data_IF_348551209981
#
_entry.id   IF_348551209981
#
_cell.length_a   1.000
_cell.length_b   1.000
_cell.length_c   1.000
_cell.angle_alpha   90.00
_cell.angle_beta   90.00
_cell.angle_gamma   90.00
#
_symmetry.space_group_name_H-M   'P 1'
#
loop_
_entity.id
_entity.type
_entity.pdbx_description
1 polymer ?
#
# COMPACT_ATOMS: atom_id res chain seq x y z
N UNK A 1 -11.94 -4.21 20.17
CA UNK A 1 -11.89 -3.09 19.67
C UNK A 1 -12.39 -2.98 18.67
N UNK A 2 -12.49 -1.80 17.24
CA UNK A 2 -13.53 -1.83 16.02
C UNK A 2 -12.53 -2.97 15.33
N UNK A 3 -12.81 -3.91 14.14
CA UNK A 3 -11.95 -4.23 13.29
C UNK A 3 -12.09 -3.34 12.31
N UNK A 4 -11.24 -3.25 11.35
CA UNK A 4 -10.70 -3.03 10.15
C UNK A 4 -9.81 -3.57 9.56
N UNK A 5 -10.34 -3.67 7.85
CA UNK A 5 -10.00 -4.40 6.38
C UNK A 5 -9.42 -5.61 7.08
N UNK A 6 -10.35 -6.44 7.27
CA UNK A 6 -11.06 -7.52 7.96
C UNK A 6 -10.64 -8.57 6.55
N UNK A 7 -11.29 -8.11 5.38
CA UNK A 7 -10.44 -8.57 3.91
C UNK A 7 -8.89 -8.75 3.91
N UNK A 8 -7.81 -7.92 4.41
CA UNK A 8 -6.90 -8.12 4.36
C UNK A 8 -5.92 -9.03 4.68
N UNK A 9 -7.03 -10.27 5.22
CA UNK A 9 -6.25 -11.49 5.75
C UNK A 9 -5.70 -11.98 7.28
N UNK A 10 -5.76 -10.21 7.75
CA UNK A 10 -4.44 -10.54 9.04
C UNK A 10 -5.12 -11.64 10.27
N UNK A 11 -6.22 -11.97 10.08
CA UNK A 11 -7.12 -12.84 11.12
C UNK A 11 -6.27 -13.93 10.38
N UNK A 12 -5.88 -14.42 9.43
CA UNK A 12 -5.99 -15.69 8.95
C UNK A 12 -4.29 -15.91 9.42
N UNK A 13 -3.49 -15.04 9.91
CA UNK A 13 -1.92 -15.00 9.97
C UNK A 13 -1.93 -15.63 11.71
N UNK A 14 -0.54 -15.59 12.03
CA UNK A 14 0.07 -15.50 13.41
C UNK A 14 1.26 -15.02 14.11
N UNK A 15 0.86 -13.86 14.68
CA UNK A 15 2.24 -13.07 15.07
C UNK A 15 3.55 -14.12 15.85
N UNK A 16 4.63 -13.85 15.01
CA UNK A 16 6.18 -14.81 16.14
C UNK A 16 6.40 -13.93 17.54
N UNK A 17 7.33 -14.30 17.59
CA UNK A 17 8.07 -13.25 19.27
C UNK A 17 8.17 -12.25 19.28
N UNK A 18 8.39 -11.84 17.48
CA UNK A 18 8.89 -10.15 17.33
C UNK A 18 7.85 -9.29 16.70
N UNK A 19 7.07 -10.27 16.54
CA UNK A 19 4.96 -9.29 16.41
C UNK A 19 5.30 -9.33 14.38
N UNK A 20 5.56 -9.98 13.73
CA UNK A 20 6.12 -10.34 12.51
C UNK A 20 5.18 -11.19 12.34
N UNK A 21 4.29 -11.20 10.95
CA UNK A 21 2.95 -12.50 10.76
C UNK A 21 4.08 -13.41 10.29
N UNK A 22 3.60 -14.61 10.46
CA UNK A 22 3.89 -15.69 9.67
C UNK A 22 3.07 -16.45 8.84
N UNK A 23 3.28 -16.74 7.66
CA UNK A 23 3.38 -17.54 6.70
C UNK A 23 2.06 -18.78 6.65
N UNK A 24 1.02 -18.72 7.11
CA UNK A 24 -0.04 -19.76 7.60
C UNK A 24 -0.58 -20.24 6.30
N UNK A 25 -0.79 -21.54 6.53
CA UNK A 25 -1.77 -22.81 5.65
C UNK A 25 -2.68 -21.75 5.44
N UNK A 26 -3.30 -21.41 6.20
CA UNK A 26 -5.02 -20.05 6.19
C UNK A 26 -4.79 -19.35 5.36
N UNK A 27 -3.99 -18.14 5.25
CA UNK A 27 -3.53 -17.49 4.33
C UNK A 27 -3.21 -17.48 2.96
N UNK A 28 -2.48 -18.80 2.68
CA UNK A 28 -2.36 -19.24 1.45
C UNK A 28 -3.45 -19.69 0.55
N UNK A 29 -4.17 -20.76 1.45
CA UNK A 29 -5.79 -20.87 1.22
C UNK A 29 -6.41 -19.70 1.06
N UNK A 30 -6.95 -19.12 1.60
CA UNK A 30 -7.22 -17.51 1.01
C UNK A 30 -6.76 -17.29 -0.44
N UNK A 31 -5.26 -17.18 -0.46
CA UNK A 31 -4.81 -16.69 -1.71
C UNK A 31 -5.54 -17.54 -2.76
N UNK A 32 -5.46 -18.95 -2.39
CA UNK A 32 -6.41 -19.97 -3.80
C UNK A 32 -7.57 -20.07 -4.14
N UNK A 33 -8.26 -19.30 -2.89
CA UNK A 33 -9.91 -19.40 -3.03
C UNK A 33 -10.02 -18.06 -3.70
N UNK A 34 -9.12 -17.30 -4.02
CA UNK A 34 -9.71 -15.86 -4.92
C UNK A 34 -10.39 -15.99 -6.01
N UNK A 35 -11.05 -15.42 -6.62
CA UNK A 35 -11.68 -15.83 -8.22
C UNK A 35 -10.62 -15.57 -8.93
N UNK A 36 -9.63 -14.63 -8.94
CA UNK A 36 -8.98 -14.38 -10.05
C UNK A 36 -7.92 -15.81 -9.88
N UNK A 37 -7.52 -16.68 -9.01
CA UNK A 37 -6.99 -17.60 -8.68
C UNK A 37 -7.43 -18.96 -9.48
N UNK A 38 -8.76 -19.54 -8.88
CA UNK A 38 -9.42 -20.19 -9.44
C UNK A 38 -9.38 -20.30 -10.72
N UNK A 39 -8.91 -22.05 -10.98
CA UNK A 39 -8.90 -22.32 -12.77
C UNK A 39 -10.30 -22.36 -13.24
N UNK A 40 -10.32 -21.47 -14.26
CA UNK A 40 -11.33 -21.47 -14.92
C UNK A 40 -12.14 -22.26 -16.05
N UNK A 41 -13.39 -22.91 -16.07
CA UNK A 41 -14.25 -24.04 -16.31
C UNK A 41 -13.48 -24.73 -17.68
N UNK A 42 -12.77 -23.72 -18.50
CA UNK A 42 -12.19 -24.49 -19.32
C UNK A 42 -10.79 -24.95 -19.13
N UNK A 43 -9.98 -24.63 -18.16
CA UNK A 43 -8.84 -24.91 -17.37
C UNK A 43 -8.45 -26.62 -18.00
N UNK A 44 -7.31 -26.71 -18.17
CA UNK A 44 -6.54 -28.30 -18.51
C UNK A 44 -6.59 -29.03 -17.28
N UNK A 45 -6.76 -30.02 -17.46
CA UNK A 45 -6.51 -31.02 -16.05
C UNK A 45 -5.78 -30.88 -15.54
N UNK A 46 -4.08 -30.38 -16.20
CA UNK A 46 -3.22 -30.55 -15.44
C UNK A 46 -3.21 -29.63 -14.31
N UNK A 47 -3.72 -27.83 -14.76
CA UNK A 47 -4.02 -26.78 -14.14
C UNK A 47 -5.08 -27.05 -12.69
N UNK A 48 -6.45 -27.75 -13.27
CA UNK A 48 -7.11 -28.18 -11.93
C UNK A 48 -6.96 -29.35 -10.91
N UNK A 49 -6.23 -30.34 -11.18
CA UNK A 49 -5.18 -30.95 -10.56
C UNK A 49 -4.46 -30.12 -9.68
N UNK A 50 -3.31 -29.17 -10.44
CA UNK A 50 -2.36 -28.07 -9.65
C UNK A 50 -3.26 -27.72 -8.31
N UNK A 51 -4.48 -27.29 -8.63
CA UNK A 51 -5.04 -26.41 -7.71
C UNK A 51 -5.92 -27.20 -6.64
N UNK A 52 -5.89 -28.14 -7.02
CA UNK A 52 -6.77 -28.92 -6.32
C UNK A 52 -5.73 -29.67 -5.26
N UNK A 53 -4.49 -30.42 -5.51
CA UNK A 53 -2.70 -30.34 -4.53
C UNK A 53 -2.68 -29.29 -3.64
N UNK A 54 -3.20 -28.08 -4.48
CA UNK A 54 -2.49 -27.20 -3.19
C UNK A 54 -3.93 -26.67 -2.36
N UNK A 55 -4.45 -26.60 -2.89
CA UNK A 55 -6.01 -26.67 -1.33
C UNK A 55 -5.96 -27.73 -0.82
N UNK A 56 -5.30 -28.56 -0.95
CA UNK A 56 -5.05 -29.97 0.00
C UNK A 56 -3.75 -30.18 1.03
N UNK A 57 -2.64 -29.03 -0.06
CA UNK A 57 -1.29 -29.36 0.50
C UNK A 57 -0.45 -27.57 0.39
N UNK A 58 -0.80 -25.99 1.17
CA UNK A 58 -1.03 -24.97 0.78
C UNK A 58 0.58 -25.12 0.14
N UNK A 59 1.48 -25.46 1.01
CA UNK A 59 2.98 -25.51 1.30
C UNK A 59 3.82 -26.12 0.38
N UNK A 60 3.36 -27.32 -0.79
CA UNK A 60 3.19 -27.85 -1.35
C UNK A 60 4.57 -27.03 -2.62
N UNK A 61 5.63 -28.28 -2.70
CA UNK A 61 6.27 -27.96 -3.91
C UNK A 61 5.52 -28.08 -5.28
N UNK A 62 6.34 -27.63 -6.36
CA UNK A 62 5.53 -27.58 -7.48
C UNK A 62 6.98 -26.86 -8.32
N UNK A 63 7.08 -27.47 -9.36
CA UNK A 63 8.05 -27.97 -9.72
C UNK A 63 7.75 -27.31 -11.52
N UNK A 64 9.05 -26.48 -12.15
CA UNK A 64 8.53 -25.87 -12.96
C UNK A 64 7.89 -27.10 -14.29
N UNK A 65 8.78 -28.26 -14.04
CA UNK A 65 7.89 -29.04 -15.26
C UNK A 65 6.49 -29.26 -14.96
N UNK A 66 5.64 -29.27 -13.74
CA UNK A 66 4.34 -29.35 -13.47
C UNK A 66 3.85 -27.90 -14.42
N UNK A 67 4.51 -26.86 -14.54
CA UNK A 67 3.96 -25.59 -14.73
C UNK A 67 4.20 -26.03 -16.48
N UNK A 68 4.89 -26.11 -16.99
CA UNK A 68 4.80 -26.20 -18.10
C UNK A 68 4.27 -27.08 -18.54
N UNK A 69 3.69 -27.44 -17.81
CA UNK A 69 2.37 -29.05 -18.44
C UNK A 69 0.89 -28.47 -18.80
N UNK A 70 0.59 -27.05 -18.17
CA UNK A 70 -0.75 -26.23 -18.00
C UNK A 70 -0.44 -25.99 -19.89
N UNK A 71 -1.46 -26.05 -20.71
CA UNK A 71 -1.65 -25.50 -21.54
C UNK A 71 -1.83 -24.26 -22.11
N UNK A 72 -2.38 -23.52 -21.18
CA UNK A 72 -2.85 -22.23 -21.05
C UNK A 72 -1.25 -21.57 -20.93
N UNK A 73 -0.40 -20.08 -21.78
CA UNK A 73 0.67 -19.75 -21.65
C UNK A 73 0.19 -18.76 -20.37
N UNK A 74 -0.84 -18.16 -20.29
CA UNK A 74 -1.25 -16.87 -19.32
C UNK A 74 -1.43 -17.35 -17.90
N UNK A 75 -2.24 -18.78 -17.74
CA UNK A 75 -2.17 -19.63 -17.00
C UNK A 75 -0.77 -19.93 -15.91
N UNK A 76 0.23 -20.18 -17.09
CA UNK A 76 1.43 -20.68 -16.29
C UNK A 76 2.35 -19.48 -15.90
N UNK A 77 1.82 -18.24 -16.35
CA UNK A 77 2.59 -16.97 -15.78
C UNK A 77 1.68 -16.85 -14.33
N UNK A 78 1.02 -16.75 -14.56
CA UNK A 78 0.05 -16.26 -12.96
C UNK A 78 0.35 -16.95 -12.31
N UNK A 79 0.75 -18.77 -12.53
CA UNK A 79 1.07 -19.78 -11.38
C UNK A 79 2.63 -19.29 -10.88
N UNK A 80 3.05 -18.62 -12.12
CA UNK A 80 4.86 -18.37 -11.39
C UNK A 80 4.79 -17.24 -10.47
N UNK A 81 4.09 -16.10 -10.92
CA UNK A 81 3.83 -15.37 -9.91
C UNK A 81 3.27 -15.71 -8.83
N UNK A 82 1.92 -16.05 -8.31
CA UNK A 82 1.82 -16.74 -7.14
C UNK A 82 2.80 -17.72 -6.64
N UNK A 83 3.44 -18.85 -7.03
CA UNK A 83 3.94 -20.07 -6.40
C UNK A 83 5.48 -18.91 -5.87
N UNK A 84 6.26 -18.17 -6.80
CA UNK A 84 7.13 -16.95 -6.56
C UNK A 84 6.76 -16.13 -5.52
N UNK A 85 6.02 -15.68 -5.14
CA UNK A 85 5.93 -14.78 -4.24
C UNK A 85 5.28 -16.16 -2.82
N UNK A 86 4.20 -16.64 -2.69
CA UNK A 86 4.29 -18.06 -2.11
C UNK A 86 5.71 -18.44 -1.28
N UNK A 87 6.24 -18.80 -2.03
CA UNK A 87 8.18 -19.81 -2.16
C UNK A 87 8.79 -18.76 -1.33
N UNK A 88 8.84 -17.57 -1.77
CA UNK A 88 9.36 -16.11 -1.48
C UNK A 88 8.94 -16.39 0.01
N UNK A 89 8.19 -15.85 0.40
CA UNK A 89 7.65 -15.85 1.72
C UNK A 89 7.33 -16.74 3.12
N UNK A 90 7.07 -17.85 2.57
CA UNK A 90 7.56 -19.29 2.90
C UNK A 90 9.10 -19.20 3.65
N UNK A 91 9.88 -19.05 2.65
CA UNK A 91 11.52 -18.71 2.85
C UNK A 91 11.87 -17.51 3.80
N UNK A 92 11.36 -16.76 3.61
CA UNK A 92 11.33 -15.27 4.90
C UNK A 92 11.07 -15.78 6.16
N UNK A 93 9.77 -16.66 6.14
CA UNK A 93 9.12 -16.83 7.70
C UNK A 93 8.44 -15.99 8.03
N UNK A 94 7.88 -14.44 7.69
CA UNK A 94 7.70 -13.95 7.92
C UNK A 94 6.88 -12.90 6.71
N UNK A 95 5.58 -12.42 6.18
CA UNK A 95 5.26 -11.87 5.51
C UNK A 95 6.45 -10.48 5.29
N UNK A 96 6.50 -9.94 6.35
CA UNK A 96 7.58 -8.11 6.68
C UNK A 96 8.63 -8.56 5.83
N UNK A 97 9.32 -9.78 6.52
CA UNK A 97 10.34 -10.06 6.04
C UNK A 97 10.79 -10.72 4.54
N UNK A 98 9.46 -11.25 4.12
CA UNK A 98 9.45 -11.37 2.35
C UNK A 98 9.29 -10.14 1.59
N UNK A 99 8.07 -9.49 2.13
CA UNK A 99 8.32 -8.18 1.45
C UNK A 99 9.49 -7.32 1.37
N UNK A 100 10.24 -7.43 2.61
CA UNK A 100 11.67 -6.82 2.45
C UNK A 100 12.40 -7.25 1.69
N UNK A 101 12.47 -8.73 1.36
CA UNK A 101 13.49 -9.44 0.74
C UNK A 101 13.03 -9.64 -0.97
N UNK A 102 11.62 -9.50 -1.30
CA UNK A 102 11.38 -8.92 -2.45
C UNK A 102 11.68 -7.69 -3.05
N UNK A 103 11.62 -6.63 -2.14
CA UNK A 103 12.40 -4.97 -2.71
C UNK A 103 13.92 -5.41 -2.57
N UNK A 104 14.56 -5.90 -2.16
CA UNK A 104 15.99 -6.28 -1.82
C UNK A 104 16.50 -6.52 -2.77
N UNK A 105 16.35 -7.80 -3.01
CA UNK A 105 16.50 -8.55 -4.92
C UNK A 105 15.62 -7.54 -6.08
N UNK A 106 15.29 -6.99 -5.78
CA UNK A 106 14.55 -5.85 -7.09
C UNK A 106 13.68 -7.12 -8.28
N UNK A 107 12.55 -7.97 -7.22
CA UNK A 107 11.96 -9.13 -8.15
C UNK A 107 10.89 -8.11 -8.58
N UNK A 108 10.54 -8.19 -9.99
CA UNK A 108 9.06 -7.96 -9.78
C UNK A 108 8.03 -9.01 -9.92
N UNK A 109 7.08 -8.22 -9.10
CA UNK A 109 5.72 -9.14 -8.83
C UNK A 109 4.75 -7.75 -9.80
N UNK A 110 3.20 -8.20 -10.01
CA UNK A 110 2.51 -8.07 -9.95
C UNK A 110 1.74 -7.04 -8.98
N UNK A 111 1.51 -5.94 -9.50
CA UNK A 111 1.20 -4.70 -8.21
C UNK A 111 0.02 -4.77 -6.96
N UNK A 112 -0.74 -5.71 -7.76
CA UNK A 112 -1.68 -5.97 -6.60
C UNK A 112 -1.12 -7.12 -5.36
N UNK A 113 -0.42 -7.53 -5.58
CA UNK A 113 -0.10 -8.74 -4.69
C UNK A 113 1.14 -7.62 -3.74
N UNK A 114 1.67 -6.61 -3.91
CA UNK A 114 2.30 -6.09 -3.42
C UNK A 114 1.67 -5.00 -2.98
N UNK A 115 0.56 -4.63 -3.44
CA UNK A 115 -0.43 -3.40 -2.15
C UNK A 115 -1.02 -4.67 -1.20
N UNK A 116 -1.57 -6.45 -2.07
CA UNK A 116 -1.40 -7.43 -0.68
C UNK A 116 -0.63 -7.40 0.82
N UNK A 117 0.24 -7.16 0.40
CA UNK A 117 1.20 -7.20 1.31
C UNK A 117 1.58 -6.51 2.28
N UNK A 118 1.64 -4.87 1.58
CA UNK A 118 1.19 -3.67 2.33
C UNK A 118 0.16 -3.55 3.04
N UNK A 119 -0.67 -4.11 2.57
CA UNK A 119 -2.27 -4.11 3.53
C UNK A 119 -2.13 -4.38 4.79
N UNK A 120 -1.51 -5.81 5.06
CA UNK A 120 -1.49 -6.79 5.99
C UNK A 120 -0.24 -6.62 6.72
N UNK A 121 1.02 -5.62 6.36
CA UNK A 121 1.49 -5.30 6.63
C UNK A 121 1.27 -3.64 7.46
N UNK A 122 0.27 -2.89 6.81
CA UNK A 122 -0.11 -1.91 7.82
C UNK A 122 -1.46 -2.42 8.44
N UNK A 123 -2.15 -3.66 8.45
CA UNK A 123 -2.84 -3.71 9.66
C UNK A 123 -2.09 -4.60 10.59
N UNK A 124 -1.42 -5.20 10.71
CA UNK A 124 -0.59 -5.48 11.53
C UNK A 124 -0.04 -4.36 12.70
N UNK A 125 0.70 -2.98 11.68
CA UNK A 125 1.53 -2.07 12.17
C UNK A 125 0.76 -0.49 12.66
N UNK A 126 -0.56 -1.08 12.38
CA UNK A 126 -1.37 0.37 13.02
C UNK A 126 -2.60 -1.28 14.47
N UNK A 127 -2.49 -2.21 14.44
CA UNK A 127 -2.99 -2.46 15.75
C UNK A 127 -3.09 -2.01 16.60
N UNK A 128 -4.30 -1.77 17.03
CA UNK A 128 -4.26 -0.84 18.68
C UNK A 128 -4.84 0.39 18.16
N UNK A 129 -4.82 1.10 16.76
CA UNK A 129 -4.93 2.22 16.64
C UNK A 129 -7.12 2.28 16.35
N UNK A 130 -7.19 3.37 16.75
CA UNK A 130 -8.71 3.98 17.04
C UNK A 130 -9.18 4.98 16.57
N UNK A 131 -8.05 5.48 15.35
CA UNK A 131 -8.03 6.77 14.77
C UNK A 131 -8.94 6.74 13.46
N UNK A 132 -9.81 7.18 12.52
CA UNK A 132 -10.12 6.40 11.56
C UNK A 132 -9.42 7.32 10.12
N UNK A 133 -8.98 8.72 11.22
CA UNK A 133 -8.21 9.14 9.93
C UNK A 133 -6.92 8.72 9.61
N UNK A 134 -6.24 7.81 10.62
CA UNK A 134 -4.77 7.41 10.03
C UNK A 134 -5.35 5.92 9.84
N UNK A 135 -6.05 5.12 10.11
CA UNK A 135 -6.42 4.27 8.75
C UNK A 135 -6.68 4.52 7.60
N UNK A 136 -7.88 5.69 7.20
CA UNK A 136 -8.36 5.93 5.80
C UNK A 136 -7.47 6.60 5.29
N UNK A 137 -5.99 7.63 5.49
CA UNK A 137 -4.97 7.72 5.06
C UNK A 137 -3.74 6.51 4.40
N UNK A 138 -3.84 5.60 5.76
CA UNK A 138 -2.65 4.55 5.38
C UNK A 138 -3.70 3.77 3.88
N UNK A 139 -5.00 3.81 3.52
CA UNK A 139 -5.19 3.17 2.53
C UNK A 139 -4.52 3.42 1.51
N UNK A 140 -3.80 4.37 1.41
CA UNK A 140 -3.42 5.38 0.03
C UNK A 140 -1.84 4.50 0.26
N UNK A 141 -1.65 3.85 1.16
CA UNK A 141 -0.20 3.10 0.97
C UNK A 141 -0.42 1.71 -0.12
N UNK A 142 -1.77 1.00 0.08
CA UNK A 142 -2.06 -0.34 -1.12
C UNK A 142 -3.05 -0.20 -2.16
N UNK A 143 -3.36 1.25 -1.85
CA UNK A 143 -4.49 1.40 -3.11
C UNK A 143 -4.48 2.44 -3.46
N UNK A 144 -4.17 2.58 -4.83
CA UNK A 144 -4.38 4.06 -5.47
C UNK A 144 -5.30 5.05 -5.66
N UNK A 145 -5.57 6.29 -5.53
CA UNK A 145 -6.46 7.70 -5.33
C UNK A 145 -6.78 8.38 -6.24
N UNK A 146 -7.87 8.33 -6.57
CA UNK A 146 -8.16 9.59 -7.90
C UNK A 146 -8.20 10.85 -7.09
N UNK A 147 -7.77 11.56 -7.52
CA UNK A 147 -7.64 12.93 -7.06
C UNK A 147 -8.77 13.80 -7.66
N UNK A 148 -9.75 14.48 -6.86
CA UNK A 148 -10.60 15.42 -6.89
C UNK A 148 -11.30 17.01 -6.66
N UNK A 149 -10.88 17.97 -7.01
CA UNK A 149 -10.34 18.91 -6.90
C UNK A 149 -12.23 19.53 -6.56
N UNK A 150 -12.77 20.03 -4.86
CA UNK A 150 -13.70 20.56 -5.06
C UNK A 150 -13.84 21.73 -4.04
N UNK A 151 -14.47 22.57 -3.96
CA UNK A 151 -14.24 23.86 -2.96
C UNK A 151 -12.60 24.35 -2.23
N UNK A 152 -11.81 24.25 -3.72
CA UNK A 152 -10.54 24.37 -3.60
C UNK A 152 -9.99 23.44 -2.96
N UNK A 153 -10.40 22.47 -2.46
CA UNK A 153 -9.83 21.27 -1.41
C UNK A 153 -9.93 20.50 -2.50
N UNK A 154 -8.67 19.36 -2.29
CA UNK A 154 -8.24 18.26 -2.82
C UNK A 154 -8.82 16.70 -2.26
N UNK A 155 -9.64 16.21 -2.70
CA UNK A 155 -10.29 15.08 -2.28
C UNK A 155 -9.49 14.07 -2.65
N UNK A 156 -9.25 13.23 -2.11
CA UNK A 156 -8.76 11.63 -2.69
C UNK A 156 -10.07 10.80 -2.30
N UNK A 157 -10.37 10.10 -3.39
CA UNK A 157 -10.94 8.64 -3.22
C UNK A 157 -10.33 7.42 -4.20
N UNK A 158 -11.28 6.35 -3.59
CA UNK A 158 -10.11 4.95 -4.17
C UNK A 158 -10.42 5.19 -5.73
N UNK A 159 -9.22 4.39 -6.52
CA UNK A 159 -9.54 4.75 -7.76
C UNK A 159 -9.94 3.40 -8.61
N UNK A 160 -10.44 2.32 -7.91
CA UNK A 160 -10.89 1.17 -8.48
C UNK A 160 -12.65 1.62 -8.38
N UNK A 161 -13.13 2.63 -6.97
CA UNK A 161 -14.26 2.60 -6.42
C UNK A 161 -14.51 3.59 -7.92
N UNK A 162 -13.53 4.64 -8.30
CA UNK A 162 -13.92 5.39 -9.19
C UNK A 162 -14.56 4.78 -10.62
N UNK A 163 -13.69 3.88 -11.01
CA UNK A 163 -13.82 3.20 -12.19
C UNK A 163 -14.81 2.26 -12.09
N UNK A 164 -15.07 1.83 -10.77
CA UNK A 164 -16.65 0.84 -10.91
C UNK A 164 -17.70 1.83 -11.31
N UNK A 165 -18.00 3.27 -10.47
CA UNK A 165 -18.56 4.27 -11.11
C UNK A 165 -18.90 4.67 -12.47
N UNK A 166 -17.57 4.83 -12.94
CA UNK A 166 -17.66 5.29 -14.27
C UNK A 166 -18.19 4.35 -14.83
N UNK A 167 -17.98 3.51 -15.06
CA UNK A 167 -18.57 1.51 -15.79
C UNK A 167 -19.89 1.73 -15.52
N UNK A 168 -20.45 1.53 -14.56
CA UNK A 168 -21.70 1.86 -13.93
C UNK A 168 -22.83 2.91 -15.08
N UNK A 169 -22.10 4.54 -14.72
CA UNK A 169 -22.40 5.43 -15.32
C UNK A 169 -22.19 5.19 -17.16
N UNK A 170 -21.47 4.60 -17.54
CA UNK A 170 -21.42 4.22 -18.85
C UNK A 170 -23.10 3.33 -19.15
N UNK A 171 -22.58 2.26 -18.44
CA UNK A 171 -23.30 0.96 -18.78
C UNK A 171 -24.98 1.26 -18.37
N UNK A 172 -25.27 2.16 -17.00
CA UNK A 172 -26.97 2.67 -16.85
C UNK A 172 -26.80 3.94 -16.28
N UNK A 173 -26.53 5.35 -17.51
CA UNK A 173 -26.67 6.49 -17.04
C UNK A 173 -27.73 6.83 -16.20
N UNK A 174 -28.96 6.47 -15.77
CA UNK A 174 -30.06 6.57 -15.35
C UNK A 174 -29.66 6.02 -13.60
N UNK A 175 -29.87 4.58 -14.11
CA UNK A 175 -29.36 4.10 -12.54
C UNK A 175 -28.19 4.77 -11.50
N UNK A 176 -27.05 5.28 -12.19
CA UNK A 176 -26.00 5.86 -11.92
C UNK A 176 -26.27 7.38 -11.38
N UNK A 177 -27.29 7.84 -12.52
CA UNK A 177 -28.00 9.25 -11.50
C UNK A 177 -28.66 9.13 -10.41
N UNK A 178 -29.28 7.80 -10.07
CA UNK A 178 -30.56 7.38 -8.74
C UNK A 178 -29.62 7.34 -7.83
N UNK A 179 -28.58 6.53 -7.69
CA UNK A 179 -27.26 6.21 -6.88
C UNK A 179 -26.90 7.41 -6.72
N UNK A 180 -26.41 8.28 -7.21
CA UNK A 180 -25.71 9.72 -6.34
C UNK A 180 -23.99 9.36 -7.13
N UNK A 181 -24.08 8.83 -7.72
CA UNK A 181 -22.30 8.62 -8.13
C UNK A 181 -21.29 8.57 -6.78
N UNK A 182 -20.20 9.16 -7.69
CA UNK A 182 -18.91 9.24 -6.67
C UNK A 182 -19.88 10.73 -5.86
N UNK A 183 -20.27 11.78 -6.05
CA UNK A 183 -20.72 12.52 -5.19
C UNK A 183 -21.36 12.31 -4.17
N UNK A 184 -21.60 11.30 -4.10
CA UNK A 184 -22.58 10.12 -2.63
C UNK A 184 -21.61 9.72 -1.71
N UNK A 185 -20.64 9.48 -2.19
CA UNK A 185 -19.18 9.18 -1.03
C UNK A 185 -19.27 10.30 -0.21
N UNK A 186 -19.13 9.69 1.04
CA UNK A 186 -18.85 10.17 1.96
C UNK A 186 -17.58 10.89 2.68
N UNK A 187 -17.18 11.98 2.60
CA UNK A 187 -15.50 12.62 3.19
C UNK A 187 -15.27 12.21 4.52
N UNK A 188 -14.46 11.87 4.46
CA UNK A 188 -14.25 11.34 6.42
C UNK A 188 -14.40 12.38 7.15
N UNK A 189 -14.75 12.81 8.27
CA UNK A 189 -14.45 13.94 9.12
C UNK A 189 -15.73 14.63 9.62
N UNK A 190 -15.87 15.28 10.19
CA UNK A 190 -17.59 16.44 10.87
C UNK A 190 -17.96 15.44 11.59
N UNK A 191 -17.73 14.59 12.06
CA UNK A 191 -18.72 13.39 13.13
C UNK A 191 -19.25 12.07 12.78
N UNK A 192 -18.77 12.23 11.43
CA UNK A 192 -19.13 10.53 10.97
C UNK A 192 -17.99 9.82 11.17
N UNK A 193 -17.13 9.77 11.37
CA UNK A 193 -15.65 8.93 11.53
C UNK A 193 -16.00 7.52 12.42
N UNK A 194 -17.18 7.38 13.77
CA UNK A 194 -17.57 6.18 13.53
C UNK A 194 -18.10 4.98 12.46
N UNK A 195 -18.68 5.76 11.44
CA UNK A 195 -18.75 5.17 10.33
C UNK A 195 -18.12 3.67 9.67
N UNK A 196 -16.86 4.71 9.72
CA UNK A 196 -15.44 3.90 9.30
C UNK A 196 -14.88 2.73 9.33
N UNK A 197 -15.62 2.24 10.08
CA UNK A 197 -15.14 0.72 10.99
C UNK A 197 -15.95 -0.20 9.60
N UNK A 198 -17.18 -0.20 9.68
CA UNK A 198 -17.87 -0.47 8.80
C UNK A 198 -17.92 -0.18 7.11
N UNK A 199 -17.34 0.45 7.04
CA UNK A 199 -16.70 0.23 5.35
C UNK A 199 -15.55 0.55 4.96
N UNK A 200 -14.55 0.34 6.51
CA UNK A 200 -13.23 0.01 6.10
C UNK A 200 -12.51 -1.20 5.25
N UNK A 201 -13.43 -2.44 4.91
CA UNK A 201 -13.06 -2.98 3.75
C UNK A 201 -13.98 -2.59 2.59
N UNK A 202 -14.40 -1.72 2.20
CA UNK A 202 -15.55 -1.31 0.87
C UNK A 202 -14.52 -0.07 0.64
N UNK A 203 -14.17 0.50 1.23
CA UNK A 203 -12.67 1.57 0.53
C UNK A 203 -13.83 2.67 0.07
N UNK A 204 -14.84 3.30 0.54
CA UNK A 204 -16.20 4.07 0.22
C UNK A 204 -15.92 5.18 0.48
N UNK A 205 -14.91 5.82 2.13
CA UNK A 205 -15.10 7.30 2.54
C UNK A 205 -13.72 7.75 1.64
N UNK A 206 -13.87 9.16 1.50
CA UNK A 206 -13.41 10.48 0.75
C UNK A 206 -12.22 10.80 1.92
N UNK A 207 -10.97 10.99 1.67
CA UNK A 207 -10.35 11.33 2.19
C UNK A 207 -10.09 13.16 1.89
N UNK A 208 -10.34 13.90 3.04
CA UNK A 208 -10.25 15.63 2.49
C UNK A 208 -8.52 15.88 2.47
N UNK A 209 -7.90 15.71 1.93
CA UNK A 209 -6.77 15.52 2.09
C UNK A 209 -6.03 17.06 2.01
N UNK A 210 -6.51 17.95 1.26
CA UNK A 210 -6.29 19.36 0.96
C UNK A 210 -7.28 20.28 1.86
N UNK A 211 -8.07 19.56 2.47
CA UNK A 211 -8.54 20.80 3.54
C UNK A 211 -8.67 20.81 4.99
N UNK A 212 -8.53 19.08 5.06
CA UNK A 212 -8.14 18.79 6.31
C UNK A 212 -7.14 18.28 6.75
N UNK A 213 -6.56 19.24 8.40
CA UNK A 213 -5.22 19.16 8.83
C UNK A 213 -5.27 17.64 9.33
N UNK A 214 -6.41 17.18 10.09
CA UNK A 214 -6.50 15.99 10.78
C UNK A 214 -5.97 14.75 9.83
N UNK A 215 -6.66 14.92 8.62
CA UNK A 215 -6.54 13.98 7.42
C UNK A 215 -4.43 13.95 6.98
N UNK A 216 -4.13 15.33 6.84
CA UNK A 216 -2.85 15.03 7.02
C UNK A 216 -2.25 14.37 7.97
N UNK A 217 -2.38 14.51 9.08
CA UNK A 217 -1.87 14.17 10.48
C UNK A 217 -1.56 12.89 10.11
N UNK A 218 -2.95 12.06 9.93
CA UNK A 218 -3.71 10.66 9.89
C UNK A 218 -2.37 10.25 9.20
N UNK A 219 -2.09 10.55 7.69
CA UNK A 219 -1.02 10.21 7.15
C UNK A 219 0.48 10.38 7.42
N UNK A 220 0.71 11.41 8.33
CA UNK A 220 2.31 11.43 8.89
C UNK A 220 1.82 9.89 10.19
N UNK A 221 1.09 10.04 10.92
CA UNK A 221 1.32 8.54 11.76
C UNK A 221 0.99 7.21 11.36
N UNK A 222 0.28 7.29 10.37
CA UNK A 222 0.39 6.21 9.14
C UNK A 222 2.19 5.87 8.73
N UNK A 223 2.41 6.61 7.97
CA UNK A 223 3.76 6.64 7.85
C UNK A 223 4.93 6.29 8.74
N UNK A 224 4.98 6.82 9.96
CA UNK A 224 5.56 6.62 11.26
C UNK A 224 5.32 4.98 11.67
N UNK A 225 4.16 4.75 11.45
CA UNK A 225 3.96 2.92 12.30
C UNK A 225 4.31 2.76 11.28
N UNK A 226 4.23 2.60 9.89
CA UNK A 226 5.18 1.50 8.96
C UNK A 226 6.37 1.60 8.81
N UNK A 227 6.82 2.96 9.20
CA UNK A 227 8.41 3.16 9.85
C UNK A 227 9.13 2.39 10.22
N UNK A 228 8.02 2.61 11.80
CA UNK A 228 8.40 1.83 12.85
C UNK A 228 8.33 0.27 13.31
N UNK A 229 7.20 -0.10 12.54
CA UNK A 229 6.97 -1.40 12.31
C UNK A 229 8.41 -2.09 11.29
N UNK A 230 8.09 -1.87 10.21
CA UNK A 230 9.10 -2.52 9.30
C UNK A 230 10.80 -2.40 9.58
N UNK A 231 10.91 -1.10 9.68
CA UNK A 231 12.97 -0.77 10.59
C UNK A 231 12.76 -1.01 11.52
N UNK A 232 12.21 -1.01 12.54
CA UNK A 232 12.35 -0.55 13.98
C UNK A 232 12.93 0.88 14.00
N UNK A 233 12.12 1.37 13.76
CA UNK A 233 12.92 3.18 13.57
C UNK A 233 11.84 4.01 14.47
N UNK A 234 11.93 4.85 15.22
CA UNK A 234 10.97 5.64 16.21
C UNK A 234 11.44 7.06 15.42
N UNK A 235 10.46 7.53 14.85
CA UNK A 235 10.21 8.60 14.24
C UNK A 235 9.03 9.45 14.24
N UNK A 236 9.15 11.02 13.75
CA UNK A 236 8.45 12.29 14.08
C UNK A 236 8.15 12.65 12.78
N UNK A 237 6.67 12.63 12.32
CA UNK A 237 6.63 12.98 11.05
C UNK A 237 5.66 14.22 11.36
N UNK A 238 5.69 15.43 10.53
CA UNK A 238 5.29 16.54 10.73
C UNK A 238 4.95 17.16 9.74
N UNK A 239 3.63 17.18 9.15
CA UNK A 239 2.64 17.81 7.66
C UNK A 239 3.20 19.00 7.65
N UNK A 240 3.53 19.95 6.44
CA UNK A 240 4.00 21.00 5.82
C UNK A 240 2.87 21.66 5.41
N UNK A 241 2.39 22.42 5.80
CA UNK A 241 1.59 23.44 5.01
C UNK A 241 2.24 24.43 4.01
N UNK A 242 3.44 24.96 3.85
CA UNK A 242 4.16 26.07 3.19
C UNK A 242 5.77 25.03 3.36
N UNK A 243 6.06 25.37 2.15
CA UNK A 243 8.02 24.91 1.75
C UNK A 243 8.62 25.93 2.05
N UNK A 244 8.41 27.02 2.69
CA UNK A 244 9.34 28.16 3.61
C UNK A 244 10.75 27.36 4.01
N UNK A 245 11.95 28.26 3.16
CA UNK A 245 13.05 27.62 4.39
C UNK A 245 13.23 26.16 4.60
N UNK A 246 13.09 25.77 3.02
CA UNK A 246 13.35 23.73 2.68
C UNK A 246 14.98 23.55 2.61
N UNK A 247 15.44 23.63 3.60
CA UNK A 247 16.96 22.58 3.44
C UNK A 247 16.75 21.15 2.77
N UNK A 248 16.74 20.76 2.09
CA UNK A 248 16.41 19.86 1.11
C UNK A 248 17.73 19.20 1.07
N UNK A 249 18.26 18.69 2.11
CA UNK A 249 19.62 17.59 2.29
C UNK A 249 19.58 16.69 2.27
N UNK A 250 18.16 15.73 2.68
CA UNK A 250 18.08 14.54 1.71
C UNK A 250 16.38 14.60 1.41
N UNK A 251 15.54 13.83 0.64
CA UNK A 251 14.52 13.31 0.41
C UNK A 251 14.22 12.12 0.11
N UNK A 252 12.83 11.50 0.13
CA UNK A 252 12.21 10.21 0.01
C UNK A 252 10.71 10.55 -1.11
N UNK A 253 11.14 10.47 -2.16
CA UNK A 253 9.27 10.54 -2.88
C UNK A 253 8.22 9.43 -2.19
N UNK A 254 7.41 9.82 -2.09
CA UNK A 254 6.26 8.67 -1.73
C UNK A 254 5.89 8.32 -2.49
N UNK A 255 5.74 8.71 -4.05
CA UNK A 255 5.18 8.42 -5.13
C UNK A 255 6.48 8.77 -6.97
N UNK A 256 6.43 8.14 -7.58
CA UNK A 256 6.46 8.94 -8.72
C UNK A 256 7.03 10.50 -8.74
N UNK A 257 5.29 10.96 -8.90
CA UNK A 257 5.67 12.30 -9.03
C UNK A 257 6.42 12.80 -7.87
N UNK A 258 6.15 12.57 -6.73
CA UNK A 258 6.95 13.35 -5.37
C UNK A 258 8.17 12.41 -5.49
N UNK A 259 9.03 11.97 -6.23
CA UNK A 259 10.25 11.09 -6.25
C UNK A 259 10.87 12.18 -7.70
N UNK A 260 9.75 12.35 -8.65
CA UNK A 260 10.15 13.46 -9.54
C UNK A 260 10.66 15.19 -9.31
N UNK A 261 9.68 15.32 -8.22
CA UNK A 261 9.65 16.96 -7.83
C UNK A 261 10.88 16.98 -6.86
N UNK A 262 11.28 16.17 -5.64
CA UNK A 262 12.14 16.20 -5.45
C UNK A 262 13.60 16.14 -6.16
N UNK A 263 13.83 14.96 -6.68
CA UNK A 263 15.05 15.29 -7.55
C UNK A 263 15.18 16.82 -8.30
N UNK A 264 14.30 17.54 -9.14
CA UNK A 264 14.04 19.05 -9.50
C UNK A 264 14.55 19.89 -8.45
N UNK A 265 13.42 19.87 -7.23
CA UNK A 265 13.94 20.80 -6.26
C UNK A 265 15.80 20.51 -6.30
N UNK A 266 16.20 19.16 -5.71
CA UNK A 266 17.52 19.38 -5.27
C UNK A 266 18.70 19.94 -6.52
N UNK A 267 17.93 19.64 -7.91
CA UNK A 267 19.27 20.28 -8.85
C UNK A 267 18.40 22.00 -9.37
N UNK A 268 17.82 22.69 -8.67
CA UNK A 268 16.86 23.95 -8.68
C UNK A 268 15.90 24.13 -9.76
N UNK A 269 15.59 23.43 -10.34
CA UNK A 269 14.69 22.49 -11.19
C UNK A 269 13.71 23.46 -11.06
N UNK A 270 12.43 23.88 -11.61
CA UNK A 270 11.20 23.68 -11.48
C UNK A 270 10.36 22.48 -11.67
N UNK A 271 9.53 22.28 -10.26
CA UNK A 271 8.71 20.91 -10.33
C UNK A 271 7.70 20.44 -11.56
N UNK A 272 8.45 19.52 -12.08
CA UNK A 272 7.70 18.65 -13.22
C UNK A 272 5.96 18.51 -12.96
N UNK A 273 5.54 18.39 -11.34
CA UNK A 273 4.20 17.92 -11.04
C UNK A 273 3.73 18.71 -10.08
N UNK A 274 2.76 18.29 -9.84
CA UNK A 274 1.95 18.72 -9.08
C UNK A 274 2.04 18.48 -7.26
N UNK A 275 2.34 19.31 -6.24
CA UNK A 275 3.20 18.78 -5.12
C UNK A 275 1.76 18.70 -4.56
N UNK A 276 1.61 17.18 -4.06
CA UNK A 276 0.17 17.17 -2.91
C UNK A 276 0.10 17.02 -1.25
N UNK A 277 2.09 16.52 -1.24
CA UNK A 277 2.34 16.52 0.41
C UNK A 277 3.39 16.96 1.01
N UNK A 278 3.56 17.69 1.43
CA UNK A 278 5.26 17.45 1.83
C UNK A 278 5.21 17.42 3.63
N UNK A 279 6.21 16.55 3.98
CA UNK A 279 6.35 16.19 5.65
C UNK A 279 7.89 16.19 5.66
N UNK A 280 7.87 16.64 6.61
CA UNK A 280 9.36 16.59 7.44
C UNK A 280 9.60 15.47 8.62
N UNK A 281 10.24 14.57 8.10
CA UNK A 281 10.49 13.58 9.40
C UNK A 281 11.96 13.85 9.87
N UNK A 282 11.97 13.41 11.49
CA UNK A 282 12.92 13.75 11.99
C UNK A 282 12.76 12.22 12.82
N UNK A 283 14.64 11.80 12.98
CA UNK A 283 14.94 10.04 13.39
C UNK A 283 15.09 10.75 15.10
N UNK A 284 14.41 9.70 15.83
CA UNK A 284 14.83 9.97 16.87
C UNK A 284 16.28 9.76 17.57
N UNK A 285 16.44 8.59 17.06
CA UNK A 285 18.06 7.75 17.59
C UNK A 285 18.94 8.13 16.32
N UNK A 286 19.50 9.26 16.06
CA UNK A 286 20.35 9.82 15.28
C UNK A 286 21.56 9.27 14.89
N UNK A 287 21.96 8.31 15.40
CA UNK A 287 23.38 7.20 15.18
C UNK A 287 22.59 6.12 14.10
N UNK A 288 21.41 6.12 13.83
CA UNK A 288 21.12 5.18 12.68
C UNK A 288 20.94 5.55 11.54
N UNK A 289 21.19 7.19 11.42
CA UNK A 289 21.43 7.75 10.10
C UNK A 289 23.13 7.90 9.56
N UNK A 290 23.19 8.07 8.50
CA UNK A 290 24.53 8.55 8.17
C UNK A 290 25.10 9.69 8.50
N UNK A 291 26.53 9.70 9.19
CA UNK A 291 27.51 10.43 9.88
C UNK A 291 26.38 12.40 9.01
N UNK A 292 26.76 12.24 7.73
CA UNK A 292 26.81 13.88 7.42
C UNK A 292 25.31 14.35 6.93
N UNK A 293 24.41 13.48 7.09
CA UNK A 293 23.09 13.97 7.45
C UNK A 293 22.10 13.67 9.09
N UNK A 294 23.23 13.81 9.87
CA UNK A 294 22.57 13.71 11.36
C UNK A 294 22.04 15.01 11.99
N UNK A 295 21.22 14.74 12.80
CA UNK A 295 20.08 15.87 13.10
C UNK A 295 19.44 16.85 12.05
N UNK A 296 19.67 16.18 11.00
CA UNK A 296 18.99 17.14 9.63
C UNK A 296 17.90 16.42 9.16
N UNK A 297 16.69 16.97 8.60
CA UNK A 297 15.13 16.65 8.51
C UNK A 297 15.24 15.95 7.28
N UNK A 298 14.85 15.44 7.06
CA UNK A 298 14.62 14.11 5.76
C UNK A 298 13.02 14.44 5.44
N UNK A 299 12.79 14.70 4.38
CA UNK A 299 11.62 15.44 3.32
C UNK A 299 10.79 14.25 2.77
N UNK A 300 9.81 14.33 3.18
CA UNK A 300 9.12 13.21 2.52
C UNK A 300 7.95 13.86 1.53
N UNK A 301 7.88 13.02 0.40
CA UNK A 301 7.38 14.07 -1.20
C UNK A 301 6.08 13.57 -1.47
N UNK A 302 4.84 13.75 -1.60
CA UNK A 302 3.59 13.30 -2.30
C UNK A 302 3.60 14.15 -3.69
N UNK A 303 3.05 13.54 -4.45
CA UNK A 303 2.79 14.27 -5.90
C UNK A 303 1.63 13.84 -6.56
N UNK A 304 0.99 14.30 -7.59
CA UNK A 304 0.13 14.17 -8.35
C UNK A 304 0.33 13.27 -9.59
N UNK A 305 0.32 12.27 -9.90
CA UNK A 305 0.74 11.60 -11.29
C UNK A 305 -0.41 12.50 -12.79
N UNK A 306 0.30 12.13 -13.87
CA UNK A 306 -0.08 12.79 -14.75
C UNK A 306 -1.53 12.88 -15.15
N UNK A 307 -2.34 11.15 -14.97
CA UNK A 307 -3.63 11.08 -14.56
C UNK A 307 -4.20 11.43 -13.67
N UNK A 308 -3.59 12.21 -12.98
CA UNK A 308 -4.61 12.46 -11.61
C UNK A 308 -4.98 11.47 -10.65
N UNK A 309 -4.06 10.70 -10.87
CA UNK A 309 -3.91 9.53 -9.68
C UNK A 309 -2.90 9.12 -8.74
N UNK A 310 -3.14 9.47 -7.61
CA UNK A 310 -1.73 9.35 -6.43
C UNK A 310 -1.81 7.17 -5.99
N UNK A 311 -0.19 7.28 -6.46
CA UNK A 311 0.30 6.03 -5.89
C UNK A 311 1.25 5.45 -5.26
N UNK A 312 0.99 5.91 -3.83
CA UNK A 312 2.48 5.58 -3.20
C UNK A 312 2.90 4.53 -3.46
N UNK A 313 4.53 4.94 -3.31
CA UNK A 313 5.53 3.24 -3.13
C UNK A 313 5.94 3.28 -1.60
N UNK A 314 5.24 2.69 -0.84
CA UNK A 314 5.88 2.19 0.62
C UNK A 314 7.21 1.60 0.45
N UNK A 315 7.83 1.14 -0.14
CA UNK A 315 9.48 0.45 -0.91
C UNK A 315 10.40 1.21 -0.75
N UNK A 316 9.53 2.53 -1.21
CA UNK A 316 10.84 3.52 -0.98
C UNK A 316 11.09 3.99 0.45
N UNK A 317 10.61 4.04 1.48
CA UNK A 317 10.66 3.98 3.04
C UNK A 317 11.56 3.11 3.23
N UNK A 318 11.38 1.81 2.61
CA UNK A 318 13.18 1.30 3.28
C UNK A 318 14.33 1.22 1.83
N UNK A 319 13.77 1.59 1.12
CA UNK A 319 15.33 2.07 0.41
C UNK A 319 16.03 3.10 0.36
N UNK A 320 14.65 4.19 0.38
CA UNK A 320 15.35 5.93 0.26
C UNK A 320 16.05 6.41 1.75
N UNK A 321 15.35 5.50 2.90
CA UNK A 321 15.99 6.70 4.03
C UNK A 321 17.74 6.82 4.37
N UNK A 322 18.19 7.52 4.36
CA UNK A 322 19.88 8.09 5.01
C UNK A 322 19.95 7.04 6.27
N UNK A 323 19.56 6.00 6.06
CA UNK A 323 20.64 4.96 7.49
C UNK A 323 21.83 5.00 7.28
N UNK A 324 22.42 4.68 8.72
CA UNK A 324 24.33 4.40 8.45
C UNK A 324 24.67 2.91 8.02
N UNK A 325 23.20 2.09 7.98
CA UNK A 325 23.45 0.58 7.61
C UNK A 325 22.58 0.61 6.87
N UNK A 326 22.68 -0.54 5.65
CA UNK A 326 21.09 -0.32 4.21
C UNK A 326 19.86 -1.19 5.57
N UNK A 327 19.06 -0.72 5.05
CA UNK A 327 17.81 -1.16 5.82
C UNK A 327 17.06 -2.18 5.87
N UNK A 328 17.96 -3.23 4.73
CA UNK A 328 17.80 -4.30 4.16
C UNK A 328 18.99 -5.17 3.80
N UNK A 329 19.45 -5.47 4.82
CA UNK A 329 20.68 -6.41 5.26
C UNK A 329 20.30 -7.67 5.38
#
# INVERSE_FOLDING_TARGET
MPEFWVASGHHLTRLDRAGRMLVTEELILAWLARPEVLPPIDACMAERALHKRLMSSPRAKVSEMELTALKDRDAQENWRFLLGLRDRLLAAGSIEEGYAQIIRDGVTLPAVFMAQLVQLILRNALDGCDDPQVLRAAECFFRPQRSHIKDDKLLMADEELVQLYEQEMHASPLTAMFSGGLDSLDVLGGGNEWTYWSRSDAHTMVLNFGGDPQARRGMAQALEAFIRHMLGLEVTITPQSRADDVDLRWFVGLDPAGTAIGNALWHGKPMPATLVGLFRMEVADTSRIRPELRGQPIWLILGLGADGAIRMKPQNLLTGLPLAEPALN
#
